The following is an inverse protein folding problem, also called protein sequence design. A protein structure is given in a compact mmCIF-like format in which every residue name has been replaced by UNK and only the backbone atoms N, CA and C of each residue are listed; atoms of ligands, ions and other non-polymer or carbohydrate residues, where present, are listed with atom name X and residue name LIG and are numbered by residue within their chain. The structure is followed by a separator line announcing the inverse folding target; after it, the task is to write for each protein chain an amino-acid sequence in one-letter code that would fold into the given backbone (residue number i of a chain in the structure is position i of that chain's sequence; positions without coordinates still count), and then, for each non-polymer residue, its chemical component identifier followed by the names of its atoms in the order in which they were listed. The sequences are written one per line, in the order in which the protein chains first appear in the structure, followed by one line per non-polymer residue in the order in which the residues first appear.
data_IF_803396648014
#
_entry.id   IF_803396648014
#
_cell.length_a   1.000
_cell.length_b   1.000
_cell.length_c   1.000
_cell.angle_alpha   90.00
_cell.angle_beta   90.00
_cell.angle_gamma   90.00
#
_symmetry.space_group_name_H-M   'P 1'
#
loop_
_entity.id
_entity.type
_entity.pdbx_description
1 polymer ?
#
# COMPACT_ATOMS: atom_id res chain seq x y z
N UNK A 1 24.07 -58.05 -47.60
CA UNK A 1 22.24 -57.32 -48.04
C UNK A 1 22.21 -55.89 -47.30
N UNK A 2 22.12 -55.10 -48.49
CA UNK A 2 21.44 -53.65 -48.30
C UNK A 2 20.41 -53.99 -48.56
N UNK A 3 18.98 -53.44 -48.11
CA UNK A 3 17.92 -52.56 -48.82
C UNK A 3 17.06 -51.90 -47.67
N UNK A 4 16.87 -50.55 -48.09
CA UNK A 4 16.16 -49.96 -47.23
C UNK A 4 14.87 -49.83 -47.12
N UNK A 5 14.44 -48.52 -46.23
CA UNK A 5 12.94 -47.90 -46.60
C UNK A 5 12.82 -47.18 -44.98
N UNK A 6 12.99 -45.74 -45.23
CA UNK A 6 12.18 -44.91 -45.61
C UNK A 6 10.94 -44.36 -44.29
N UNK A 7 11.30 -42.97 -43.90
CA UNK A 7 10.12 -41.76 -43.20
C UNK A 7 8.83 -42.44 -42.74
N UNK A 8 9.07 -42.50 -41.02
CA UNK A 8 7.73 -41.36 -40.72
C UNK A 8 8.20 -40.13 -40.27
N UNK A 9 7.98 -38.91 -40.92
CA UNK A 9 7.98 -37.70 -40.56
C UNK A 9 6.23 -37.65 -39.69
N UNK A 10 6.44 -37.86 -38.33
CA UNK A 10 5.42 -36.64 -37.88
C UNK A 10 5.18 -35.61 -37.90
N UNK A 11 4.28 -35.22 -38.66
CA UNK A 11 3.80 -33.59 -38.89
C UNK A 11 3.13 -33.21 -37.55
N UNK A 12 3.51 -32.39 -36.85
CA UNK A 12 3.27 -32.08 -35.57
C UNK A 12 1.94 -30.81 -36.31
N UNK A 13 0.90 -31.35 -35.92
CA UNK A 13 -0.54 -30.55 -36.61
C UNK A 13 -0.38 -29.67 -35.25
N UNK A 14 -0.31 -28.09 -35.92
CA UNK A 14 -1.05 -26.94 -35.11
C UNK A 14 -2.51 -27.51 -35.17
N UNK A 15 -3.23 -27.43 -34.28
CA UNK A 15 -4.66 -27.43 -33.86
C UNK A 15 -4.42 -25.48 -33.55
N UNK A 16 -5.03 -25.01 -34.51
CA UNK A 16 -5.48 -23.66 -34.35
C UNK A 16 -7.15 -23.66 -33.62
N UNK A 17 -7.25 -22.50 -33.82
CA UNK A 17 -8.78 -22.32 -32.62
C UNK A 17 -8.83 -21.84 -31.42
N UNK A 18 -8.98 -20.58 -30.86
CA UNK A 18 -9.82 -20.08 -30.51
C UNK A 18 -9.44 -19.00 -30.12
N UNK A 19 -9.62 -18.00 -31.10
CA UNK A 19 -9.41 -16.84 -31.03
C UNK A 19 -11.01 -16.15 -29.89
N UNK A 20 -9.94 -16.17 -28.62
CA UNK A 20 -10.82 -15.37 -27.49
C UNK A 20 -10.98 -13.99 -27.92
N UNK A 21 -11.82 -13.45 -28.65
CA UNK A 21 -12.22 -11.89 -28.59
C UNK A 21 -12.31 -11.41 -27.14
N UNK A 22 -10.98 -11.06 -26.81
CA UNK A 22 -10.82 -10.21 -25.84
C UNK A 22 -11.41 -9.16 -26.02
N UNK A 23 -12.21 -8.11 -25.43
CA UNK A 23 -12.55 -6.65 -26.03
C UNK A 23 -11.34 -5.66 -26.06
N UNK A 24 -11.13 -5.43 -27.21
CA UNK A 24 -10.13 -4.13 -27.26
C UNK A 24 -10.64 -3.06 -26.81
N UNK A 25 -10.25 -3.12 -25.66
CA UNK A 25 -10.43 -1.33 -25.06
C UNK A 25 -9.34 -0.58 -26.03
N UNK A 26 -9.79 0.42 -26.59
CA UNK A 26 -9.04 1.00 -27.31
C UNK A 26 -8.16 1.65 -26.16
N UNK A 27 -6.41 1.28 -26.80
CA UNK A 27 -5.43 2.01 -26.09
C UNK A 27 -5.92 3.26 -26.46
N UNK A 28 -6.52 3.95 -25.72
CA UNK A 28 -6.46 5.63 -26.09
C UNK A 28 -4.99 5.56 -25.67
N UNK A 29 -3.92 6.19 -26.67
CA UNK A 29 -2.65 6.28 -26.47
C UNK A 29 -2.24 7.09 -25.29
N UNK A 30 -1.53 6.44 -24.24
CA UNK A 30 -0.88 6.86 -23.33
C UNK A 30 0.08 7.74 -23.95
N UNK A 31 -0.46 9.13 -23.30
CA UNK A 31 0.03 10.27 -23.47
C UNK A 31 0.95 10.11 -22.50
N UNK A 32 2.39 9.48 -22.27
CA UNK A 32 3.27 10.23 -21.45
C UNK A 32 3.09 11.56 -21.16
N UNK A 33 2.46 12.27 -20.75
CA UNK A 33 2.31 13.49 -20.08
C UNK A 33 3.85 13.72 -19.37
N UNK A 34 4.91 14.48 -20.89
CA UNK A 34 6.24 15.07 -20.61
C UNK A 34 5.72 16.46 -19.23
N UNK A 35 6.69 16.02 -18.47
CA UNK A 35 6.19 17.09 -17.19
C UNK A 35 6.47 18.31 -17.76
N UNK A 36 6.30 18.96 -18.47
CA UNK A 36 6.30 20.32 -18.85
C UNK A 36 4.99 20.94 -19.39
N UNK A 37 3.93 20.68 -19.15
CA UNK A 37 2.82 21.02 -19.72
C UNK A 37 1.52 21.30 -18.43
N UNK A 38 1.63 20.78 -17.26
CA UNK A 38 0.56 21.06 -16.32
C UNK A 38 0.57 22.44 -15.53
N UNK A 39 -0.19 23.59 -16.08
CA UNK A 39 -0.69 25.11 -16.24
C UNK A 39 -1.32 25.30 -15.37
N UNK A 40 -2.25 24.83 -15.76
CA UNK A 40 -3.91 24.73 -15.05
C UNK A 40 -4.14 24.24 -13.78
N UNK A 41 -5.16 24.36 -12.87
CA UNK A 41 -5.85 23.22 -12.08
C UNK A 41 -6.42 21.99 -12.76
N UNK A 42 -7.60 22.05 -14.25
CA UNK A 42 -7.97 21.26 -14.41
C UNK A 42 -7.29 19.84 -14.84
N UNK A 43 -5.89 20.43 -15.30
CA UNK A 43 -4.89 19.11 -15.84
C UNK A 43 -4.54 18.58 -14.54
N UNK A 44 -4.14 19.43 -13.43
CA UNK A 44 -3.73 19.01 -12.22
C UNK A 44 -4.61 17.76 -11.69
N UNK A 45 -5.62 18.06 -11.67
CA UNK A 45 -7.06 17.11 -10.65
C UNK A 45 -7.02 16.51 -11.67
N UNK A 46 -6.93 16.29 -13.20
CA UNK A 46 -7.01 15.37 -13.69
C UNK A 46 -5.97 13.83 -13.69
N UNK A 47 -4.67 14.84 -13.93
CA UNK A 47 -3.71 13.79 -13.78
C UNK A 47 -3.53 13.45 -12.15
N UNK A 48 -4.18 13.71 -11.48
CA UNK A 48 -4.11 13.13 -10.09
C UNK A 48 -5.31 12.49 -9.71
N UNK A 49 -6.37 12.63 -10.05
CA UNK A 49 -7.73 12.45 -9.54
C UNK A 49 -7.81 13.19 -8.37
N UNK A 50 -7.48 14.35 -8.49
CA UNK A 50 -7.60 15.63 -7.27
C UNK A 50 -9.38 15.52 -7.00
N UNK A 51 -9.86 15.87 -5.77
CA UNK A 51 -10.85 16.43 -5.56
C UNK A 51 -10.85 17.58 -4.54
N UNK A 52 -11.63 18.71 -5.29
CA UNK A 52 -11.73 19.69 -4.57
C UNK A 52 -12.39 19.55 -3.15
N UNK A 53 -12.14 20.10 -2.27
CA UNK A 53 -13.03 19.89 -0.61
C UNK A 53 -12.87 21.54 -0.68
N UNK A 54 -14.29 21.80 0.44
CA UNK A 54 -14.62 22.84 1.23
C UNK A 54 -14.00 23.48 2.62
N UNK A 55 -13.69 22.29 3.56
CA UNK A 55 -13.47 22.16 4.72
C UNK A 55 -12.15 21.23 5.12
N UNK A 56 -11.09 21.91 5.71
CA UNK A 56 -9.95 21.13 6.41
C UNK A 56 -10.87 20.31 7.45
N UNK A 57 -10.37 18.75 7.05
CA UNK A 57 -10.66 18.16 8.56
C UNK A 57 -10.20 18.04 9.85
N UNK A 58 -10.89 17.79 10.77
CA UNK A 58 -9.73 18.15 12.22
C UNK A 58 -8.55 17.45 12.58
N UNK A 59 -7.50 18.25 13.04
CA UNK A 59 -6.30 17.85 13.23
C UNK A 59 -5.33 17.50 11.81
N UNK A 60 -6.27 18.28 10.86
CA UNK A 60 -5.28 18.13 9.30
C UNK A 60 -4.52 19.83 9.07
N UNK A 61 -3.41 19.24 8.81
CA UNK A 61 -2.60 20.82 8.26
C UNK A 61 -2.60 20.70 6.88
N UNK A 62 -2.99 21.48 6.27
CA UNK A 62 -2.98 21.40 4.46
C UNK A 62 -1.51 21.79 4.12
N UNK A 63 -0.87 20.96 2.84
CA UNK A 63 0.35 21.51 2.64
C UNK A 63 0.07 22.84 1.56
N UNK A 64 0.49 23.90 1.67
CA UNK A 64 0.00 24.72 0.72
C UNK A 64 1.33 25.43 -0.16
N UNK A 65 0.68 24.80 -1.84
CA UNK A 65 1.71 25.44 -2.78
C UNK A 65 1.10 26.70 -3.62
N UNK A 66 2.62 27.62 -3.78
CA UNK A 66 1.92 28.83 -4.59
C UNK A 66 1.66 28.77 -5.59
N UNK A 67 2.44 27.67 -6.53
CA UNK A 67 1.86 27.72 -7.96
C UNK A 67 1.42 26.29 -8.03
N UNK A 68 0.36 26.01 -9.22
CA UNK A 68 0.26 24.43 -9.26
C UNK A 68 1.62 23.92 -10.48
N UNK A 69 2.58 24.69 -10.57
CA UNK A 69 3.36 24.15 -11.07
C UNK A 69 4.75 23.19 -10.15
N UNK A 70 4.56 24.38 -8.70
CA UNK A 70 5.11 23.33 -7.88
C UNK A 70 4.38 21.98 -6.97
N UNK A 71 3.18 22.18 -6.90
CA UNK A 71 2.09 21.46 -6.65
C UNK A 71 1.89 20.07 -7.41
N UNK A 72 2.24 20.26 -8.92
CA UNK A 72 2.15 19.41 -9.64
C UNK A 72 3.94 18.30 -9.74
N UNK A 73 4.70 19.24 -9.58
CA UNK A 73 6.30 18.54 -8.74
C UNK A 73 5.75 17.93 -7.92
N UNK A 74 5.71 18.23 -6.68
CA UNK A 74 5.70 17.69 -5.54
C UNK A 74 4.29 15.59 -5.95
N UNK A 75 3.25 16.14 -6.66
CA UNK A 75 2.42 14.85 -6.52
C UNK A 75 3.19 13.74 -7.78
N UNK A 76 4.19 14.35 -8.56
CA UNK A 76 5.23 13.56 -9.49
C UNK A 76 6.28 12.56 -8.36
N UNK A 77 6.37 13.63 -7.55
CA UNK A 77 7.97 13.03 -6.95
C UNK A 77 6.97 12.23 -6.08
N UNK A 78 5.62 12.17 -5.56
CA UNK A 78 4.83 11.18 -4.73
C UNK A 78 5.08 9.77 -5.57
N UNK A 79 4.36 10.14 -6.94
CA UNK A 79 4.23 8.78 -7.78
C UNK A 79 5.61 8.36 -8.31
N UNK A 80 6.89 8.91 -8.29
CA UNK A 80 8.24 8.44 -8.51
C UNK A 80 9.36 7.73 -7.67
N UNK A 81 8.55 8.44 -6.34
CA UNK A 81 9.20 7.95 -5.03
C UNK A 81 9.32 6.39 -4.87
N UNK A 82 10.52 5.72 -4.60
CA UNK A 82 10.77 4.79 -4.29
C UNK A 82 10.21 4.36 -2.88
N UNK A 83 9.29 3.43 -3.28
CA UNK A 83 8.57 3.31 -1.48
C UNK A 83 9.62 2.08 -0.26
N UNK A 84 10.35 2.76 0.04
CA UNK A 84 11.32 1.79 0.55
C UNK A 84 10.88 1.92 2.50
N UNK A 85 10.08 0.07 2.77
CA UNK A 85 9.75 -0.18 3.49
C UNK A 85 10.81 -0.87 4.65
N UNK A 86 11.44 0.26 5.08
CA UNK A 86 12.82 0.36 5.72
C UNK A 86 11.68 -0.07 7.53
N UNK A 87 11.49 -1.10 7.77
CA UNK A 87 10.98 -2.11 8.92
C UNK A 87 11.66 -1.65 10.35
N UNK A 88 11.19 -0.66 10.87
CA UNK A 88 11.63 0.00 12.11
C UNK A 88 10.56 -1.09 13.04
N UNK A 89 10.92 -2.45 13.54
CA UNK A 89 10.63 -3.02 14.87
C UNK A 89 10.82 -2.59 16.59
N UNK A 90 10.11 -1.30 16.71
CA UNK A 90 9.94 -1.40 17.83
C UNK A 90 9.10 -2.40 18.75
N UNK A 91 10.07 -3.33 19.55
CA UNK A 91 9.14 -4.50 20.35
C UNK A 91 8.84 -3.86 22.10
N UNK A 92 7.83 -3.24 22.04
CA UNK A 92 7.31 -3.48 23.35
C UNK A 92 6.89 -4.26 24.39
N UNK A 93 7.31 -4.93 25.31
CA UNK A 93 6.78 -6.42 25.75
C UNK A 93 6.33 -5.29 27.19
N UNK A 94 5.01 -4.58 27.75
CA UNK A 94 4.62 -4.77 29.09
C UNK A 94 4.32 -5.43 29.62
N UNK A 95 5.05 -5.36 30.84
CA UNK A 95 4.93 -6.63 31.99
C UNK A 95 4.13 -6.10 32.78
N UNK A 96 2.70 -6.32 32.71
CA UNK A 96 2.04 -5.98 34.08
C UNK A 96 2.45 -6.96 34.71
N UNK A 97 3.38 -6.93 36.03
CA UNK A 97 3.94 -7.45 37.23
C UNK A 97 2.32 -7.81 38.42
N UNK A 98 1.74 -9.12 38.02
CA UNK A 98 1.11 -9.54 38.99
C UNK A 98 1.53 -11.07 39.41
N UNK A 99 1.93 -11.23 41.20
CA UNK A 99 2.85 -11.93 41.80
C UNK A 99 1.99 -13.56 41.45
N UNK A 100 2.76 -14.37 41.73
CA UNK A 100 2.75 -15.78 41.11
C UNK A 100 1.40 -16.59 40.60
N UNK A 101 2.02 -17.55 39.56
CA UNK A 101 1.20 -18.93 39.59
C UNK A 101 -0.37 -19.15 39.26
N UNK A 102 -0.08 -18.26 37.84
CA UNK A 102 -1.45 -18.62 36.49
C UNK A 102 -0.91 -18.42 35.22
N UNK A 103 -1.01 -19.41 34.51
CA UNK A 103 -0.68 -19.09 33.18
C UNK A 103 -1.54 -18.64 32.21
N UNK A 104 -1.38 -16.91 32.35
CA UNK A 104 -2.12 -15.81 32.21
C UNK A 104 -2.13 -15.76 31.00
N UNK A 105 -2.11 -15.61 29.61
CA UNK A 105 -1.97 -15.59 28.50
C UNK A 105 -1.46 -13.69 28.27
N UNK A 106 -0.15 -13.96 27.88
CA UNK A 106 0.25 -12.53 28.08
C UNK A 106 0.18 -11.82 26.72
N UNK A 107 -0.41 -10.33 26.67
CA UNK A 107 -0.39 -10.07 25.30
C UNK A 107 0.79 -9.32 25.02
N UNK A 108 1.85 -9.35 24.49
CA UNK A 108 2.59 -8.30 23.37
C UNK A 108 2.02 -7.64 22.57
N UNK A 109 3.00 -6.58 22.49
CA UNK A 109 2.74 -5.82 21.58
C UNK A 109 3.29 -5.12 20.43
N UNK A 110 3.67 -5.25 19.14
CA UNK A 110 4.49 -4.83 18.03
C UNK A 110 4.04 -3.92 17.39
N UNK A 111 5.18 -2.57 17.32
CA UNK A 111 4.54 -1.35 16.40
C UNK A 111 5.91 -2.01 14.96
N UNK A 112 5.69 -1.66 13.58
CA UNK A 112 5.81 -1.53 12.58
C UNK A 112 5.67 -0.44 12.47
N UNK A 113 6.65 0.46 11.23
CA UNK A 113 6.88 1.49 10.67
C UNK A 113 6.98 1.65 9.29
N UNK A 114 6.44 2.11 8.11
CA UNK A 114 6.20 1.69 6.81
C UNK A 114 6.49 2.97 6.08
N UNK A 115 6.98 3.21 4.76
CA UNK A 115 7.17 4.67 4.33
C UNK A 115 6.04 4.46 2.94
N UNK A 116 5.30 4.99 3.28
CA UNK A 116 4.27 4.07 2.39
C UNK A 116 4.09 5.54 0.83
N UNK A 117 4.89 6.53 1.51
CA UNK A 117 4.99 7.13 -0.32
C UNK A 117 6.38 8.20 0.74
N UNK A 118 7.01 8.89 -0.27
CA UNK A 118 8.51 9.35 0.01
C UNK A 118 8.10 10.82 0.90
N UNK A 119 7.05 11.26 1.26
CA UNK A 119 6.38 12.15 2.33
C UNK A 119 5.14 12.00 3.06
N UNK A 120 4.74 10.31 3.16
CA UNK A 120 4.10 9.85 4.40
C UNK A 120 4.32 8.34 5.09
N UNK A 121 4.61 8.16 5.78
CA UNK A 121 5.24 7.19 6.96
C UNK A 121 3.61 6.74 7.39
N UNK A 122 3.48 5.26 7.58
CA UNK A 122 2.56 4.23 8.14
C UNK A 122 2.95 3.69 9.47
N UNK A 123 2.39 3.66 10.39
CA UNK A 123 2.59 2.72 11.79
C UNK A 123 1.55 1.98 11.84
N UNK A 124 1.98 0.48 12.06
CA UNK A 124 1.29 -0.90 12.84
C UNK A 124 1.14 -0.91 13.83
N UNK A 125 0.02 -0.97 14.61
CA UNK A 125 0.11 -1.22 16.10
C UNK A 125 -0.27 -2.77 16.03
N UNK A 126 0.40 -4.18 16.54
CA UNK A 126 -0.09 -5.50 16.45
C UNK A 126 -0.52 -5.93 17.66
N UNK A 127 -1.33 -6.07 18.61
CA UNK A 127 -0.87 -7.18 19.85
C UNK A 127 -1.67 -8.42 19.59
N UNK A 128 -0.68 -9.27 20.07
CA UNK A 128 -1.16 -10.93 20.16
C UNK A 128 -0.52 -11.47 21.06
N UNK A 129 -0.89 -12.42 21.38
CA UNK A 129 -0.52 -13.44 22.28
C UNK A 129 0.39 -14.65 21.86
N UNK A 130 1.42 -14.99 22.69
CA UNK A 130 2.25 -16.18 22.50
C UNK A 130 1.73 -17.16 23.44
N UNK A 131 0.88 -18.31 23.11
CA UNK A 131 0.98 -19.30 23.60
C UNK A 131 2.23 -20.34 24.48
N UNK A 132 2.11 -21.09 24.72
CA UNK A 132 2.97 -22.19 25.51
C UNK A 132 3.67 -23.23 24.76
N UNK A 133 2.97 -23.32 23.64
CA UNK A 133 3.66 -24.24 22.55
C UNK A 133 4.34 -23.08 21.74
N UNK A 134 4.18 -21.94 21.22
CA UNK A 134 4.66 -20.99 20.51
C UNK A 134 3.94 -20.81 19.60
N UNK A 135 2.74 -20.84 20.15
CA UNK A 135 1.33 -20.84 18.61
C UNK A 135 1.35 -18.81 19.15
N UNK A 136 0.65 -18.01 18.01
CA UNK A 136 0.55 -16.81 18.23
C UNK A 136 -0.76 -16.67 17.97
N UNK A 137 -1.94 -16.57 18.63
CA UNK A 137 -3.31 -15.80 18.01
C UNK A 137 -3.20 -14.24 18.49
N UNK A 138 -3.82 -13.30 16.91
CA UNK A 138 -4.04 -11.75 17.26
C UNK A 138 -4.47 -11.62 17.85
N UNK A 139 -4.84 -10.81 19.01
CA UNK A 139 -5.61 -9.92 19.70
C UNK A 139 -6.16 -8.34 18.76
N UNK A 140 -5.24 -7.52 18.28
CA UNK A 140 -5.75 -6.26 17.35
C UNK A 140 -4.68 -5.33 16.34
N UNK A 141 -5.18 -5.58 15.65
CA UNK A 141 -4.16 -4.49 14.61
C UNK A 141 -4.74 -3.09 14.34
N UNK A 142 -4.34 -2.22 14.76
CA UNK A 142 -4.53 -0.48 14.30
C UNK A 142 -3.21 0.14 13.40
N UNK A 143 -3.78 0.74 12.49
CA UNK A 143 -2.74 1.61 11.96
C UNK A 143 -3.75 2.83 11.90
N UNK A 144 -2.21 3.88 11.55
CA UNK A 144 -2.14 5.54 11.59
C UNK A 144 -1.25 5.73 10.61
N UNK A 145 -1.48 7.15 10.07
CA UNK A 145 -0.45 8.09 9.68
C UNK A 145 0.49 8.84 10.81
N UNK A 146 2.03 8.53 10.16
CA UNK A 146 2.82 9.19 10.61
C UNK A 146 3.43 10.34 9.69
N UNK A 147 3.79 11.55 10.51
CA UNK A 147 4.80 12.69 9.69
C UNK A 147 3.84 13.98 9.39
N UNK A 148 3.98 14.93 8.60
CA UNK A 148 3.69 15.93 8.13
C UNK A 148 2.35 16.13 8.37
N UNK A 149 1.77 16.67 9.10
CA UNK A 149 0.10 16.83 9.27
C UNK A 149 -0.96 16.82 8.30
N UNK A 150 -0.57 16.85 6.95
CA UNK A 150 -1.10 17.14 5.41
C UNK A 150 -1.56 15.31 5.09
N UNK A 151 -1.36 14.43 5.66
CA UNK A 151 -1.61 13.14 5.29
C UNK A 151 -2.15 12.59 6.50
N UNK A 152 -3.26 12.06 6.20
CA UNK A 152 -4.14 11.64 6.88
C UNK A 152 -4.36 9.53 6.32
N UNK A 153 -4.53 8.68 7.42
CA UNK A 153 -4.67 7.27 6.99
C UNK A 153 -5.95 6.78 7.28
N UNK A 154 -7.03 5.95 6.59
CA UNK A 154 -7.97 5.53 7.20
C UNK A 154 -7.69 4.13 6.66
N UNK A 155 -7.73 3.12 8.10
CA UNK A 155 -7.71 1.82 7.76
C UNK A 155 -8.99 1.40 7.59
N UNK A 156 -9.35 0.58 6.29
CA UNK A 156 -10.91 -0.06 5.80
C UNK A 156 -10.35 -1.80 6.42
N UNK A 157 -9.40 -2.36 6.60
CA UNK A 157 -9.53 -3.61 6.85
C UNK A 157 -8.06 -4.59 6.67
N UNK A 158 -8.15 -5.65 7.00
CA UNK A 158 -6.76 -6.22 7.42
C UNK A 158 -6.92 -7.91 7.51
N UNK A 159 -6.09 -8.14 6.89
CA UNK A 159 -5.83 -9.88 6.42
C UNK A 159 -4.72 -10.88 7.13
N UNK A 160 -4.87 -12.04 7.39
CA UNK A 160 -4.08 -12.69 8.35
C UNK A 160 -3.74 -13.97 7.34
N UNK A 161 -2.42 -14.26 7.20
CA UNK A 161 -1.54 -15.46 7.30
C UNK A 161 -0.99 -16.12 8.17
N UNK A 162 -1.40 -17.55 8.86
CA UNK A 162 -0.52 -18.01 9.74
C UNK A 162 0.66 -18.45 8.79
N UNK A 163 1.70 -18.33 9.24
CA UNK A 163 3.05 -18.44 8.78
C UNK A 163 4.02 -19.84 10.25
N UNK A 164 5.11 -20.42 9.46
CA UNK A 164 5.51 -21.44 9.98
C UNK A 164 4.73 -22.08 11.16
N UNK A 165 3.76 -22.88 10.83
CA UNK A 165 2.62 -23.73 11.86
C UNK A 165 1.63 -23.13 12.70
N UNK A 166 1.85 -21.85 12.24
CA UNK A 166 1.46 -20.38 13.43
C UNK A 166 2.35 -19.89 14.54
N UNK A 167 3.57 -20.36 14.43
CA UNK A 167 4.51 -19.91 15.29
C UNK A 167 4.39 -17.62 14.83
N UNK A 168 4.25 -17.90 13.72
CA UNK A 168 4.34 -16.36 13.40
C UNK A 168 3.09 -16.25 11.98
N UNK A 169 2.71 -14.81 12.10
CA UNK A 169 1.58 -14.14 11.29
C UNK A 169 1.82 -13.14 10.60
N UNK A 170 1.89 -13.22 9.26
CA UNK A 170 1.69 -11.91 8.20
C UNK A 170 0.26 -11.55 8.28
N UNK A 171 0.56 -10.14 8.07
CA UNK A 171 -0.79 -9.48 8.23
C UNK A 171 -0.49 -8.35 7.05
N UNK A 172 -1.57 -8.37 6.11
CA UNK A 172 -1.80 -7.22 5.14
C UNK A 172 -2.92 -6.34 5.77
N UNK A 173 -2.36 -4.88 5.75
CA UNK A 173 -3.48 -4.00 6.26
C UNK A 173 -3.37 -3.25 5.17
N UNK A 174 -4.94 -2.98 4.88
CA UNK A 174 -5.95 -2.12 3.52
C UNK A 174 -6.28 -0.46 3.98
N UNK A 175 -6.33 0.15 3.66
CA UNK A 175 -7.14 1.69 3.53
C UNK A 175 -6.30 2.77 2.76
N UNK A 176 -7.08 3.36 3.01
CA UNK A 176 -7.04 4.79 2.46
C UNK A 176 -6.11 6.04 3.30
N UNK A 177 -5.06 6.50 2.35
CA UNK A 177 -3.98 7.58 2.57
C UNK A 177 -4.63 8.88 1.93
N UNK A 178 -4.61 9.55 2.37
CA UNK A 178 -5.34 11.34 1.67
C UNK A 178 -4.23 12.34 2.22
N UNK A 179 -3.93 12.88 1.33
CA UNK A 179 -3.22 13.91 1.45
C UNK A 179 -4.33 15.28 1.11
N UNK A 180 -4.16 16.43 1.90
CA UNK A 180 -4.95 17.91 1.65
C UNK A 180 -3.79 18.85 1.50
N UNK A 181 -4.08 19.57 0.55
CA UNK A 181 -3.38 20.57 -0.41
C UNK A 181 -4.17 21.80 -0.23
N UNK A 182 -3.72 22.77 -0.09
CA UNK A 182 -3.90 24.45 -0.97
C UNK A 182 -3.59 24.46 -1.96
N UNK A 183 -3.90 24.75 -3.23
CA UNK A 183 -3.27 25.16 -4.62
C UNK A 183 -3.77 26.35 -4.79
N UNK A 184 -2.87 27.41 -5.10
CA UNK A 184 -3.67 28.91 -5.61
C UNK A 184 -4.97 29.16 -5.47
N UNK A 185 -5.29 28.42 -3.83
CA UNK A 185 -6.19 29.66 -3.39
C UNK A 185 -7.64 28.35 -2.97
N UNK A 186 -6.82 27.01 -3.40
CA UNK A 186 -8.22 26.13 -3.66
C UNK A 186 -7.31 25.24 -3.02
N UNK A 187 -8.60 24.21 -2.14
CA UNK A 187 -8.10 23.12 -1.27
C UNK A 187 -8.45 21.73 -1.89
N UNK A 188 -8.06 21.16 -2.03
CA UNK A 188 -7.68 19.63 -3.09
C UNK A 188 -7.52 18.40 -1.93
N UNK A 189 -7.72 17.54 -2.34
CA UNK A 189 -7.92 16.18 -1.61
C UNK A 189 -6.71 15.38 -2.67
N UNK A 190 -5.79 14.56 -2.59
CA UNK A 190 -5.41 13.60 -2.95
C UNK A 190 -5.60 11.71 -2.37
N UNK A 191 -6.07 11.09 -2.67
CA UNK A 191 -6.71 9.74 -2.05
C UNK A 191 -5.48 8.31 -2.55
N UNK A 192 -5.45 7.84 -2.50
CA UNK A 192 -4.31 6.53 -2.77
C UNK A 192 -4.96 5.60 -1.51
N UNK A 193 -4.68 4.10 -2.48
CA UNK A 193 -5.23 2.97 -1.17
C UNK A 193 -4.19 2.45 -1.33
N UNK A 194 -3.59 2.25 -0.41
CA UNK A 194 -2.46 1.31 0.48
C UNK A 194 -2.24 0.08 0.69
N UNK A 195 -1.68 -0.99 0.97
CA UNK A 195 -1.49 -2.32 1.18
C UNK A 195 -0.39 -2.49 1.93
N UNK A 196 -0.08 -2.29 3.76
CA UNK A 196 0.63 -2.67 3.98
C UNK A 196 1.30 -4.01 4.68
N UNK A 197 2.43 -4.66 4.61
CA UNK A 197 2.57 -5.90 4.99
C UNK A 197 3.18 -5.33 6.56
N UNK A 198 3.02 -6.64 7.57
CA UNK A 198 3.62 -6.40 8.46
C UNK A 198 3.60 -8.11 9.02
N UNK A 199 5.24 -8.62 9.39
CA UNK A 199 5.32 -10.05 9.75
C UNK A 199 5.38 -9.74 11.47
N UNK A 200 5.02 -10.89 12.56
CA UNK A 200 5.17 -11.00 13.91
C UNK A 200 5.43 -12.37 14.00
#
# INVERSE_FOLDING_TARGET
MKFSKLLSASTLTLALFSTSVVPVFANESSKTVETSSITTMDQLDERFNLQTITEIPEGVIPLEFDSIEEAAKYFLELENGDVTSDLEINNTTQTLEITPFYNTPITTTKVGRFNATSAATLSATISYVAMGNGMIDLVSVKSQAQGNGSWTWSQSSYTIKKLDGGRSIGINISGVLTNIVYVGGVLKQYKYSETVYVEI
#
